data_IF_289727785942
#
_entry.id   IF_289727785942
#
_cell.length_a   1.000
_cell.length_b   1.000
_cell.length_c   1.000
_cell.angle_alpha   90.00
_cell.angle_beta   90.00
_cell.angle_gamma   90.00
#
_symmetry.space_group_name_H-M   'P 1'
#
loop_
_entity.id
_entity.type
_entity.pdbx_description
1 polymer ?
#
# COMPACT_ATOMS: atom_id res chain seq x y z
N UNK A 1 14.76 -18.01 -16.34
CA UNK A 1 14.22 -17.03 -15.71
C UNK A 1 13.52 -17.55 -14.53
N UNK A 2 14.33 -17.66 -13.25
CA UNK A 2 13.69 -18.03 -12.11
C UNK A 2 12.20 -16.80 -11.80
N UNK A 3 11.43 -17.31 -12.09
CA UNK A 3 9.51 -16.65 -12.03
C UNK A 3 9.31 -16.97 -10.24
N UNK A 4 9.13 -15.78 -9.69
CA UNK A 4 7.92 -16.77 -8.08
C UNK A 4 6.50 -16.93 -8.54
N UNK A 5 6.41 -18.24 -7.58
CA UNK A 5 5.20 -18.56 -7.94
C UNK A 5 3.62 -17.79 -6.83
N UNK A 6 4.52 -16.62 -5.98
CA UNK A 6 3.74 -15.81 -5.19
C UNK A 6 4.72 -14.67 -4.95
N UNK A 7 3.59 -13.26 -5.13
CA UNK A 7 4.19 -11.81 -4.67
C UNK A 7 3.35 -11.29 -4.34
N UNK A 8 4.25 -10.60 -3.29
CA UNK A 8 3.26 -10.03 -1.99
C UNK A 8 3.64 -8.37 -2.20
N UNK A 9 2.98 -7.94 -2.97
CA UNK A 9 3.12 -6.35 -3.08
C UNK A 9 2.43 -4.86 -1.85
N UNK A 10 3.21 -4.82 -1.21
CA UNK A 10 2.78 -3.64 -0.07
C UNK A 10 3.29 -2.34 -0.23
N UNK A 11 2.45 -1.53 -0.37
CA UNK A 11 2.06 -0.30 -0.38
C UNK A 11 1.29 0.77 0.34
N UNK A 12 1.56 1.42 1.23
CA UNK A 12 0.96 1.96 2.18
C UNK A 12 0.32 3.28 1.78
N UNK A 13 0.93 4.26 0.87
CA UNK A 13 0.69 5.31 0.44
C UNK A 13 -0.59 5.25 -0.50
N UNK A 14 -1.72 5.76 -0.93
CA UNK A 14 -2.87 5.38 -1.54
C UNK A 14 -2.65 5.68 -2.63
N UNK A 15 -1.60 6.99 -3.19
CA UNK A 15 -1.08 7.25 -5.06
C UNK A 15 -0.25 6.03 -5.64
N UNK A 16 0.64 5.72 -4.62
CA UNK A 16 1.51 4.74 -4.88
C UNK A 16 1.02 3.29 -4.95
N UNK A 17 -0.43 3.15 -4.32
CA UNK A 17 -0.61 1.93 -4.48
C UNK A 17 -1.69 1.65 -6.01
N UNK A 18 -2.46 2.94 -6.26
CA UNK A 18 -3.38 2.75 -7.20
C UNK A 18 -2.32 2.73 -8.94
N UNK A 19 -0.73 3.47 -8.47
CA UNK A 19 0.09 3.13 -9.50
C UNK A 19 0.38 1.20 -9.55
N UNK A 20 0.76 0.95 -8.35
CA UNK A 20 1.23 -0.22 -8.25
C UNK A 20 0.21 -1.45 -8.26
N UNK A 21 -0.99 -1.27 -8.33
CA UNK A 21 -1.95 -2.20 -8.83
C UNK A 21 -1.98 -1.76 -10.58
N UNK A 22 -2.21 -0.42 -10.66
CA UNK A 22 -2.19 -0.59 -12.84
C UNK A 22 -0.87 -1.45 -13.45
N UNK A 23 0.15 -0.98 -12.52
CA UNK A 23 1.55 -1.92 -13.53
C UNK A 23 1.23 -3.41 -12.55
N UNK A 24 0.51 -4.05 -12.00
CA UNK A 24 0.28 -5.82 -11.95
C UNK A 24 -0.92 -5.60 -13.31
N UNK A 25 -1.87 -4.99 -13.04
CA UNK A 25 -2.80 -5.48 -14.01
C UNK A 25 -2.52 -4.99 -15.69
N UNK A 26 -1.77 -4.58 -15.81
CA UNK A 26 -1.15 -4.18 -17.38
C UNK A 26 -0.22 -5.25 -17.25
N UNK A 27 0.70 -6.04 -16.53
CA UNK A 27 1.48 -7.32 -16.56
C UNK A 27 1.09 -8.30 -16.35
N UNK A 28 -0.46 -8.07 -16.00
CA UNK A 28 -1.18 -9.78 -15.46
C UNK A 28 -0.85 -11.02 -16.70
N UNK A 29 -0.92 -10.72 -17.72
CA UNK A 29 -0.76 -11.47 -19.52
C UNK A 29 0.71 -12.20 -18.82
N UNK A 30 1.52 -11.60 -18.38
CA UNK A 30 3.00 -11.89 -18.19
C UNK A 30 3.36 -12.58 -16.77
N UNK A 31 2.17 -12.85 -15.94
CA UNK A 31 2.70 -13.08 -14.74
C UNK A 31 2.78 -14.60 -14.77
N UNK A 32 3.31 -15.25 -14.41
CA UNK A 32 3.65 -16.78 -13.94
C UNK A 32 3.05 -17.19 -12.61
N UNK A 33 2.97 -16.46 -11.72
CA UNK A 33 2.50 -16.06 -10.23
C UNK A 33 1.38 -15.82 -9.81
N UNK A 34 0.63 -15.86 -8.49
CA UNK A 34 -0.48 -15.23 -8.17
C UNK A 34 0.45 -13.65 -7.57
N UNK A 35 -0.28 -12.72 -7.65
CA UNK A 35 0.39 -11.37 -6.85
C UNK A 35 -0.96 -11.14 -6.24
N UNK A 36 -0.60 -11.22 -4.64
CA UNK A 36 -1.57 -10.13 -3.40
C UNK A 36 -1.68 -8.69 -3.37
N UNK A 37 -2.02 -7.86 -3.40
CA UNK A 37 -1.92 -6.51 -3.21
C UNK A 37 -2.21 -5.93 -1.61
N UNK A 38 -1.70 -5.42 -1.03
CA UNK A 38 -1.83 -4.82 0.12
C UNK A 38 -1.69 -3.60 -0.02
N UNK A 39 -2.41 -2.41 0.64
CA UNK A 39 -3.12 -0.83 0.72
C UNK A 39 -2.44 -0.66 2.15
N UNK A 40 -1.34 -1.50 2.80
CA UNK A 40 -1.29 -0.89 4.35
C UNK A 40 -0.08 -1.14 4.43
N UNK A 41 0.25 -0.80 5.92
CA UNK A 41 1.70 -0.08 6.45
C UNK A 41 2.08 -1.32 7.01
N UNK A 42 3.09 -2.07 7.14
CA UNK A 42 3.06 -3.36 8.00
C UNK A 42 4.43 -3.31 9.25
N UNK A 43 3.85 -3.45 10.44
CA UNK A 43 4.59 -2.90 11.49
C UNK A 43 4.38 -4.47 12.35
N UNK A 44 5.35 -4.68 13.46
CA UNK A 44 5.57 -5.70 14.22
C UNK A 44 4.51 -5.50 15.19
N UNK A 45 3.93 -4.45 15.55
CA UNK A 45 2.74 -3.80 16.47
C UNK A 45 1.54 -3.25 15.83
N UNK A 46 0.66 -3.44 16.06
CA UNK A 46 -0.59 -2.45 16.17
C UNK A 46 -0.71 -1.05 16.71
N UNK A 47 0.10 -0.34 15.60
CA UNK A 47 -0.11 1.22 16.27
C UNK A 47 -0.24 2.20 15.08
N UNK A 48 -1.12 3.09 15.78
CA UNK A 48 -1.55 4.39 14.80
C UNK A 48 0.44 5.08 14.23
N UNK A 49 0.60 5.00 13.00
CA UNK A 49 2.04 4.96 12.22
C UNK A 49 1.29 6.20 11.25
N UNK A 50 2.17 7.54 11.37
CA UNK A 50 2.36 8.42 10.60
C UNK A 50 3.91 8.09 9.74
N UNK A 51 3.37 8.17 7.99
CA UNK A 51 4.37 8.07 6.64
C UNK A 51 4.52 9.27 6.60
N UNK A 52 5.52 10.24 6.31
CA UNK A 52 6.20 11.33 6.04
C UNK A 52 7.27 11.17 4.90
N UNK A 53 6.89 11.36 3.64
CA UNK A 53 7.42 11.55 2.43
C UNK A 53 7.88 12.83 2.02
N UNK A 54 8.96 12.93 1.50
CA UNK A 54 9.77 14.53 1.43
C UNK A 54 9.78 13.97 -0.38
N UNK A 55 9.28 15.90 -0.16
CA UNK A 55 9.03 16.10 -1.89
C UNK A 55 9.34 17.51 -1.88
N UNK A 56 10.29 17.76 -2.92
CA UNK A 56 11.51 18.62 -2.74
C UNK A 56 11.41 19.87 -1.99
N UNK A 57 12.18 20.37 -1.13
CA UNK A 57 11.66 21.88 -0.76
C UNK A 57 10.53 22.52 0.40
N UNK A 58 9.26 21.56 0.39
CA UNK A 58 8.08 21.65 0.79
C UNK A 58 7.14 20.58 0.96
N UNK A 59 6.74 20.54 2.02
CA UNK A 59 6.03 19.41 2.23
C UNK A 59 4.49 19.88 1.75
N UNK A 60 4.41 19.36 0.62
CA UNK A 60 2.99 19.43 -0.25
C UNK A 60 2.06 18.07 0.05
N UNK A 61 0.74 18.69 1.08
CA UNK A 61 -0.12 16.92 1.27
C UNK A 61 0.14 16.51 2.23
N UNK A 62 0.56 16.32 3.52
CA UNK A 62 0.03 15.23 3.95
C UNK A 62 -0.90 14.66 3.79
N UNK A 63 -1.28 13.98 3.33
CA UNK A 63 -2.40 13.01 2.79
C UNK A 63 -2.13 12.17 4.10
N UNK A 64 -3.15 12.16 5.21
CA UNK A 64 -3.16 12.09 6.67
C UNK A 64 -3.97 10.28 5.72
N UNK A 65 -3.10 9.23 6.08
CA UNK A 65 -3.62 7.99 5.63
C UNK A 65 -4.04 7.74 7.34
N UNK A 66 -4.89 8.30 7.95
CA UNK A 66 -5.28 7.26 8.98
C UNK A 66 -6.10 6.45 9.38
N UNK A 67 -5.56 5.11 9.83
CA UNK A 67 -6.13 3.59 9.78
C UNK A 67 -6.08 3.35 10.78
N UNK A 68 -7.40 4.47 11.60
CA UNK A 68 -8.19 3.93 12.95
C UNK A 68 -8.91 3.18 12.69
N UNK A 69 -9.67 1.90 13.39
CA UNK A 69 -10.95 1.43 13.64
C UNK A 69 -12.29 1.69 13.85
N UNK A 70 -12.71 1.86 13.43
CA UNK A 70 -14.48 2.80 13.12
C UNK A 70 -14.71 2.57 14.64
N UNK A 71 -14.97 3.35 15.50
CA UNK A 71 -15.76 3.64 16.45
C UNK A 71 -17.05 2.63 16.43
N UNK A 72 -17.21 1.52 17.03
CA UNK A 72 -18.51 0.92 17.23
C UNK A 72 -19.65 1.82 17.60
N UNK A 73 -20.34 2.57 17.11
CA UNK A 73 -21.56 3.13 17.23
C UNK A 73 -22.15 2.17 18.34
N UNK A 74 -22.22 2.18 19.82
CA UNK A 74 -23.17 1.87 20.68
C UNK A 74 -24.63 2.15 20.28
N UNK A 75 -25.05 1.44 19.45
CA UNK A 75 -26.49 1.18 19.39
C UNK A 75 -27.48 0.96 20.92
#
# INVERSE_FOLDING_TARGET
MRTADLVIAIEPLPSNFKVLRKNVELNSHMQRGDVILVNKAIAEKKKDTQIFVPIESNYIETTTARLGTIPRKNI
#
